data_IF_627560341498
#
_entry.id   IF_627560341498
#
_cell.length_a   1.000
_cell.length_b   1.000
_cell.length_c   1.000
_cell.angle_alpha   90.00
_cell.angle_beta   90.00
_cell.angle_gamma   90.00
#
_symmetry.space_group_name_H-M   'P 1'
#
loop_
_entity.id
_entity.type
_entity.pdbx_description
1 polymer ?
#
# COMPACT_ATOMS: atom_id res chain seq x y z
N UNK A 1 3.45 5.64 -9.76
CA UNK A 1 3.81 5.56 -11.54
C UNK A 1 2.51 5.71 -11.79
N UNK A 2 3.05 6.16 -13.61
CA UNK A 2 1.48 6.63 -14.60
C UNK A 2 1.42 5.58 -15.68
N UNK A 3 2.23 4.34 -15.48
CA UNK A 3 1.77 3.68 -16.83
C UNK A 3 0.42 2.79 -16.15
N UNK A 4 -0.35 2.00 -17.21
CA UNK A 4 -1.64 1.78 -17.25
C UNK A 4 -1.58 0.75 -18.69
N UNK A 5 -1.91 -0.58 -18.37
CA UNK A 5 -2.53 -1.15 -19.73
C UNK A 5 -3.43 -1.49 -20.21
N UNK A 6 -3.12 -1.27 -21.55
CA UNK A 6 -4.63 -1.27 -22.63
C UNK A 6 -4.56 -2.81 -23.50
N UNK A 7 -5.18 -3.72 -22.74
CA UNK A 7 -5.13 -5.04 -23.85
C UNK A 7 -6.01 -4.57 -25.10
N UNK A 8 -5.63 -5.49 -26.22
CA UNK A 8 -7.20 -5.64 -27.24
C UNK A 8 -7.96 -6.46 -26.60
N UNK A 9 -9.00 -5.46 -27.53
CA UNK A 9 -10.44 -6.47 -26.82
C UNK A 9 -10.58 -7.78 -26.52
N UNK A 10 -9.94 -8.84 -27.27
CA UNK A 10 -10.53 -10.34 -26.70
C UNK A 10 -9.45 -10.41 -25.56
N UNK A 11 -8.91 -9.88 -25.22
CA UNK A 11 -7.90 -10.53 -23.59
C UNK A 11 -7.71 -9.33 -22.72
N UNK A 12 -9.09 -8.34 -22.88
CA UNK A 12 -9.81 -7.60 -22.07
C UNK A 12 -10.73 -8.44 -20.95
N UNK A 13 -10.68 -7.97 -19.78
CA UNK A 13 -11.57 -8.74 -18.45
C UNK A 13 -12.60 -8.01 -18.71
N UNK A 14 -13.55 -8.59 -18.07
CA UNK A 14 -14.92 -7.78 -18.08
C UNK A 14 -15.15 -6.87 -17.85
N UNK A 15 -14.67 -5.63 -17.01
CA UNK A 15 -14.24 -4.34 -16.83
C UNK A 15 -13.48 -3.63 -17.88
N UNK A 16 -12.59 -4.62 -18.90
CA UNK A 16 -12.05 -3.58 -19.73
C UNK A 16 -11.01 -3.66 -19.96
N UNK A 17 -9.98 -4.07 -18.30
CA UNK A 17 -8.67 -4.24 -18.19
C UNK A 17 -8.17 -5.32 -18.56
N UNK A 18 -6.57 -5.37 -18.52
CA UNK A 18 -5.91 -6.74 -18.56
C UNK A 18 -6.39 -7.42 -17.73
N UNK A 19 -6.10 -9.28 -17.90
CA UNK A 19 -6.17 -10.05 -17.12
C UNK A 19 -5.45 -10.38 -16.01
N UNK A 20 -6.16 -10.50 -14.61
CA UNK A 20 -5.62 -10.41 -13.68
C UNK A 20 -4.30 -11.46 -13.64
N UNK A 21 -3.19 -11.34 -13.01
CA UNK A 21 -1.50 -12.06 -13.35
C UNK A 21 -0.78 -11.96 -14.52
N UNK A 22 -0.94 -10.47 -15.12
CA UNK A 22 -0.80 -9.84 -16.51
C UNK A 22 0.80 -9.45 -15.72
N UNK A 23 2.00 -9.93 -16.73
CA UNK A 23 3.20 -9.53 -16.37
C UNK A 23 3.79 -9.01 -17.14
N UNK A 24 4.60 -7.85 -17.23
CA UNK A 24 5.11 -6.46 -18.51
C UNK A 24 6.70 -6.49 -17.92
N UNK A 25 7.19 -7.44 -18.28
CA UNK A 25 9.05 -7.25 -17.98
C UNK A 25 10.15 -6.70 -19.06
N UNK A 26 9.46 -6.90 -20.30
CA UNK A 26 10.30 -6.00 -21.41
C UNK A 26 9.73 -4.99 -21.66
N UNK A 27 11.59 -4.61 -22.12
CA UNK A 27 11.07 -2.70 -22.76
C UNK A 27 10.29 -1.43 -21.78
N UNK A 28 9.80 -1.67 -20.87
CA UNK A 28 9.53 -0.52 -20.03
C UNK A 28 10.60 -0.73 -18.66
N UNK A 29 11.49 -1.66 -18.00
CA UNK A 29 12.07 -1.73 -17.15
C UNK A 29 13.00 -0.75 -17.09
N UNK A 30 13.61 -0.73 -16.06
CA UNK A 30 15.34 0.22 -15.78
C UNK A 30 16.46 -0.67 -16.17
N UNK A 31 17.02 0.03 -17.33
CA UNK A 31 18.31 -1.05 -17.94
C UNK A 31 19.15 -1.58 -16.70
N UNK A 32 19.21 -0.69 -15.12
CA UNK A 32 19.96 -1.51 -14.53
C UNK A 32 19.82 -2.24 -13.69
N UNK A 33 18.52 -2.28 -13.58
CA UNK A 33 17.89 -3.04 -11.89
C UNK A 33 16.50 -3.94 -12.93
N UNK A 34 16.22 -5.47 -12.65
CA UNK A 34 15.60 -6.06 -13.18
C UNK A 34 14.75 -5.45 -12.13
N UNK A 35 13.39 -4.82 -12.93
CA UNK A 35 12.05 -4.45 -13.16
C UNK A 35 10.93 -5.12 -13.55
N UNK A 36 9.69 -5.23 -12.97
CA UNK A 36 8.99 -5.62 -14.01
C UNK A 36 7.38 -4.86 -13.26
N UNK A 37 6.43 -4.83 -14.60
CA UNK A 37 5.48 -4.44 -13.85
C UNK A 37 4.09 -5.55 -13.94
N UNK A 38 3.20 -5.87 -12.89
CA UNK A 38 2.32 -6.89 -12.50
C UNK A 38 0.82 -6.41 -12.59
N UNK A 39 0.19 -6.77 -13.13
CA UNK A 39 -1.62 -6.72 -12.48
C UNK A 39 -2.41 -7.50 -11.92
N UNK A 40 -1.98 -7.76 -10.71
CA UNK A 40 -2.10 -9.29 -9.88
C UNK A 40 -4.02 -9.08 -9.64
N UNK A 41 -4.86 -7.95 -9.50
CA UNK A 41 -6.12 -7.92 -9.32
C UNK A 41 -6.98 -7.52 -10.47
N UNK A 42 -7.99 -7.95 -10.54
CA UNK A 42 -9.18 -7.76 -11.21
C UNK A 42 -9.72 -6.10 -10.73
N UNK A 43 -9.90 -5.06 -11.45
CA UNK A 43 -10.57 -3.71 -11.01
C UNK A 43 -11.58 -3.51 -11.74
N UNK A 44 -12.96 -3.32 -10.77
CA UNK A 44 -14.28 -3.46 -10.88
C UNK A 44 -14.58 -2.46 -11.93
N UNK A 45 -13.89 -1.12 -11.39
CA UNK A 45 -14.13 0.05 -12.04
C UNK A 45 -13.11 1.08 -12.40
N UNK A 46 -12.69 1.70 -13.90
CA UNK A 46 -11.65 2.30 -13.85
C UNK A 46 -10.65 1.80 -14.58
N UNK A 47 -9.53 2.39 -14.63
CA UNK A 47 -8.30 1.89 -15.31
C UNK A 47 -7.41 1.00 -14.32
N UNK A 48 -6.93 -0.07 -14.61
CA UNK A 48 -6.18 -0.55 -13.87
C UNK A 48 -4.79 -0.08 -13.52
N UNK A 49 -4.19 0.05 -12.30
CA UNK A 49 -3.04 0.56 -12.12
C UNK A 49 -1.89 -0.58 -11.47
N UNK A 50 -1.28 -1.20 -12.53
CA UNK A 50 -0.18 -2.42 -12.85
C UNK A 50 0.88 -1.88 -11.38
N UNK A 51 1.56 -2.56 -10.59
CA UNK A 51 2.58 -2.45 -9.63
C UNK A 51 4.08 -2.73 -9.95
N UNK A 52 5.15 -2.03 -10.21
CA UNK A 52 6.25 -1.65 -10.45
C UNK A 52 6.60 -2.48 -9.21
N UNK A 53 7.53 -3.79 -9.41
CA UNK A 53 8.60 -4.50 -8.48
C UNK A 53 9.59 -4.26 -9.44
N UNK A 54 10.28 -3.40 -8.31
CA UNK A 54 12.01 -3.83 -8.63
C UNK A 54 12.84 -4.78 -7.81
N UNK A 55 13.50 -5.53 -8.30
CA UNK A 55 14.53 -6.17 -7.37
C UNK A 55 15.95 -5.46 -7.50
N UNK A 56 15.87 -5.30 -5.87
CA UNK A 56 17.34 -4.40 -5.73
C UNK A 56 18.49 -5.16 -5.10
N UNK A 57 18.29 -6.72 -5.11
CA UNK A 57 19.12 -7.45 -4.81
C UNK A 57 18.61 -8.82 -4.73
N UNK A 58 19.36 -9.72 -5.27
CA UNK A 58 18.75 -11.36 -5.17
C UNK A 58 20.51 -11.93 -4.83
N UNK A 59 20.11 -12.46 -3.38
CA UNK A 59 21.37 -13.78 -3.16
C UNK A 59 21.17 -15.10 -3.64
N UNK A 60 20.06 -15.28 -3.45
CA UNK A 60 19.54 -16.97 -4.23
C UNK A 60 19.39 -16.77 -5.79
N UNK A 61 19.65 -15.82 -6.20
CA UNK A 61 19.57 -16.07 -7.61
C UNK A 61 18.47 -16.65 -8.72
N UNK A 62 17.13 -16.38 -8.06
CA UNK A 62 16.17 -16.78 -8.34
C UNK A 62 15.75 -16.78 -9.86
N UNK A 63 15.34 -18.01 -10.90
CA UNK A 63 15.02 -17.70 -12.39
C UNK A 63 13.64 -16.62 -12.36
N UNK A 64 13.97 -15.91 -13.33
CA UNK A 64 13.34 -14.64 -13.19
C UNK A 64 11.61 -14.77 -13.13
N UNK A 65 11.43 -16.10 -13.81
CA UNK A 65 10.02 -16.56 -14.24
C UNK A 65 9.42 -16.78 -12.75
N UNK A 66 10.27 -17.42 -12.16
CA UNK A 66 9.62 -18.26 -10.77
C UNK A 66 10.06 -17.03 -9.50
N UNK A 67 10.64 -15.88 -9.81
CA UNK A 67 10.03 -14.89 -8.55
C UNK A 67 9.39 -14.28 -8.92
N UNK A 68 8.65 -13.91 -10.09
CA UNK A 68 7.04 -13.09 -10.92
C UNK A 68 5.98 -14.47 -10.18
N UNK A 69 5.89 -15.33 -10.01
CA UNK A 69 5.24 -16.35 -9.83
C UNK A 69 4.77 -16.06 -8.58
N UNK A 70 6.15 -15.89 -7.40
CA UNK A 70 5.91 -15.91 -6.02
C UNK A 70 4.94 -14.70 -5.71
N UNK A 71 5.38 -13.86 -6.74
CA UNK A 71 5.05 -12.22 -6.13
C UNK A 71 3.57 -12.21 -6.88
N UNK A 72 3.34 -12.84 -7.58
CA UNK A 72 1.45 -12.87 -8.10
C UNK A 72 0.89 -13.48 -7.07
N UNK A 73 1.36 -15.15 -6.41
CA UNK A 73 1.09 -15.76 -5.22
C UNK A 73 0.74 -14.95 -4.03
N UNK A 74 1.66 -14.27 -3.61
CA UNK A 74 1.63 -13.37 -2.63
C UNK A 74 0.73 -12.51 -2.47
N UNK A 75 0.35 -11.68 -3.85
CA UNK A 75 -0.85 -10.59 -4.05
C UNK A 75 -2.08 -11.76 -3.64
N UNK A 76 -2.20 -12.73 -4.27
CA UNK A 76 -3.38 -13.68 -3.97
C UNK A 76 -4.22 -14.07 -2.97
N UNK A 77 -2.93 -14.16 -2.07
CA UNK A 77 -2.81 -15.15 -0.38
C UNK A 77 -3.48 -14.24 0.99
N UNK A 78 -4.24 -13.14 -0.05
CA UNK A 78 -4.58 -11.87 1.16
C UNK A 78 -5.70 -12.68 1.82
N UNK A 79 -5.55 -12.28 3.72
CA UNK A 79 -6.69 -13.14 4.45
C UNK A 79 -7.97 -12.72 4.48
N UNK A 80 -8.07 -10.94 4.45
CA UNK A 80 -8.84 -10.12 4.57
C UNK A 80 -10.04 -9.69 3.47
N UNK A 81 -9.81 -10.33 2.32
CA UNK A 81 -10.84 -10.62 1.06
C UNK A 81 -10.14 -12.24 0.37
N UNK A 82 -11.26 -12.06 -0.24
CA UNK A 82 -11.03 -13.82 -1.48
C UNK A 82 -10.91 -13.43 -2.70
N UNK A 83 -10.52 -12.06 -2.91
CA UNK A 83 -9.88 -11.59 -4.22
C UNK A 83 -8.46 -11.28 -3.97
N UNK A 84 -7.85 -11.08 -5.42
CA UNK A 84 -6.33 -11.11 -5.07
C UNK A 84 -5.67 -9.33 -5.12
N UNK A 85 -4.97 -9.09 -4.86
CA UNK A 85 -4.79 -7.41 -4.06
C UNK A 85 -3.21 -7.19 -5.06
N UNK A 86 -3.60 -5.52 -5.02
CA UNK A 86 -2.27 -4.59 -6.33
C UNK A 86 -1.08 -5.53 -6.19
N UNK A 87 -0.89 -5.03 -4.48
CA UNK A 87 0.20 -4.64 -3.71
C UNK A 87 0.50 -6.43 -3.04
N UNK A 88 1.79 -6.56 -3.02
CA UNK A 88 1.95 -7.76 -2.07
C UNK A 88 1.88 -7.69 -0.97
N UNK A 89 1.12 -8.97 -0.05
CA UNK A 89 0.41 -9.21 1.45
C UNK A 89 1.58 -8.39 2.55
N UNK A 90 2.90 -8.88 2.09
CA UNK A 90 3.35 -8.01 3.72
C UNK A 90 3.39 -6.44 3.45
N UNK A 91 3.48 -6.05 2.51
CA UNK A 91 3.34 -5.03 1.92
C UNK A 91 2.16 -3.86 2.66
N UNK A 92 1.11 -4.61 2.16
CA UNK A 92 -0.16 -4.48 3.03
C UNK A 92 -0.15 -4.86 4.59
N UNK A 93 -0.13 -5.49 5.16
CA UNK A 93 0.56 -5.28 6.30
C UNK A 93 1.45 -4.53 7.09
N UNK A 94 2.51 -4.54 6.62
CA UNK A 94 3.24 -3.21 6.88
C UNK A 94 2.39 -2.10 6.79
N UNK A 95 1.48 -1.70 5.96
CA UNK A 95 1.04 -0.05 5.96
C UNK A 95 -0.75 -0.25 7.37
N UNK A 96 -0.91 -1.24 7.51
CA UNK A 96 -2.04 -1.79 8.33
C UNK A 96 -1.45 -1.44 9.88
N UNK A 97 0.15 -2.05 10.27
CA UNK A 97 0.31 -1.47 11.23
C UNK A 97 0.89 -0.71 11.51
N UNK A 98 1.88 0.21 10.25
CA UNK A 98 2.19 1.33 9.93
C UNK A 98 0.79 2.73 10.54
N UNK A 99 0.08 2.68 9.94
CA UNK A 99 -1.48 3.10 10.27
C UNK A 99 -2.03 3.13 11.56
N UNK A 100 -1.88 1.85 12.53
CA UNK A 100 -2.75 1.48 13.63
C UNK A 100 -1.54 2.17 14.36
N UNK A 101 -0.38 2.22 14.64
CA UNK A 101 1.02 2.73 15.21
C UNK A 101 0.83 4.61 15.17
N UNK A 102 0.53 4.85 14.03
CA UNK A 102 -0.27 6.34 13.56
C UNK A 102 -1.26 6.80 14.73
N UNK A 103 -2.05 5.76 14.47
CA UNK A 103 -3.19 6.12 15.57
C UNK A 103 -3.28 5.79 17.02
N UNK A 104 -2.52 5.21 17.88
CA UNK A 104 -1.91 5.11 18.67
C UNK A 104 -1.36 6.68 19.08
N UNK A 105 0.28 6.39 18.67
CA UNK A 105 1.02 7.57 18.74
C UNK A 105 0.08 9.30 18.60
N UNK A 106 -0.70 9.54 18.23
CA UNK A 106 -1.83 10.75 17.60
C UNK A 106 -2.54 10.77 18.83
N UNK A 107 -3.16 9.42 19.11
CA UNK A 107 -4.37 9.69 20.69
C UNK A 107 -3.25 9.92 22.08
N UNK A 108 -2.03 9.48 21.99
CA UNK A 108 -0.91 9.74 23.25
C UNK A 108 -0.12 10.96 23.31
N UNK A 109 -0.44 11.93 22.32
CA UNK A 109 -0.31 13.20 21.79
C UNK A 109 -1.16 13.93 22.31
N UNK A 110 -2.56 14.07 21.75
CA UNK A 110 -3.84 14.23 22.11
C UNK A 110 -4.27 14.22 23.61
N UNK A 111 -3.92 12.99 24.29
CA UNK A 111 -3.96 13.34 25.94
C UNK A 111 -2.97 13.82 26.65
N UNK A 112 -1.40 13.61 25.72
CA UNK A 112 -0.77 14.92 26.79
C UNK A 112 -1.30 16.00 26.61
N UNK A 113 -1.11 16.74 25.53
CA UNK A 113 -1.77 18.16 25.25
C UNK A 113 -2.84 18.44 26.05
N UNK A 114 -3.91 17.36 26.41
CA UNK A 114 -5.13 17.68 27.23
C UNK A 114 -4.65 17.66 28.63
N UNK A 115 -3.36 17.00 29.04
CA UNK A 115 -3.43 17.14 30.46
C UNK A 115 -2.59 18.56 30.59
N UNK A 116 -1.80 18.82 29.46
CA UNK A 116 -0.87 20.28 30.15
C UNK A 116 -1.44 21.21 29.76
N UNK A 117 -2.57 21.47 29.12
CA UNK A 117 -4.02 22.53 29.39
C UNK A 117 -4.97 22.37 30.64
N UNK A 118 -4.83 21.64 30.89
CA UNK A 118 -5.44 21.35 32.62
C UNK A 118 -4.62 21.65 33.77
N UNK A 119 -3.37 21.32 33.76
CA UNK A 119 -2.60 21.97 34.55
C UNK A 119 -2.03 23.37 34.38
N UNK A 120 -2.56 24.19 33.21
CA UNK A 120 -2.36 25.62 32.80
C UNK A 120 -3.49 26.77 33.61
N UNK A 121 -4.80 25.70 34.00
CA UNK A 121 -5.45 26.93 34.50
C UNK A 121 -5.18 27.32 35.91
N UNK A 122 -4.55 28.17 36.13
CA UNK A 122 -4.31 29.25 37.41
C UNK A 122 -5.58 29.13 37.68
N UNK A 123 -5.07 29.19 39.42
CA UNK A 123 -6.66 29.11 40.30
C UNK A 123 -6.66 30.91 39.98
N UNK A 124 -8.25 31.09 40.02
CA UNK A 124 -8.83 32.27 40.16
C UNK A 124 -7.99 32.62 41.52
N UNK A 125 -6.89 33.51 41.98
CA UNK A 125 -7.41 34.52 42.68
C UNK A 125 -8.57 35.20 42.91
N UNK A 126 -9.48 34.69 43.92
CA UNK A 126 -10.75 35.14 43.88
C UNK A 126 -10.38 36.75 44.66
N UNK A 127 -10.33 37.65 43.97
CA UNK A 127 -10.52 39.48 44.31
C UNK A 127 -12.05 39.56 44.93
N UNK A 128 -11.92 38.92 46.28
CA UNK A 128 -13.14 40.24 47.49
C UNK A 128 -12.64 41.02 47.33
N UNK A 129 -12.46 42.22 46.77
CA UNK A 129 -12.97 43.55 47.37
C UNK A 129 -14.00 43.99 48.47
N UNK A 130 -13.39 43.88 49.04
CA UNK A 130 -14.86 44.51 50.05
C UNK A 130 -15.06 46.10 50.25
N UNK A 131 -15.83 46.67 49.95
CA UNK A 131 -16.30 48.36 50.11
C UNK A 131 -17.59 48.18 49.40
#
# INVERSE_FOLDING_TARGET
HRIRFEPHLYDADRSGNSQPGTIVDKFIGDPFLYSFFLQSQDVFRGASCPTRHIVLKDETNYAVNDLQKIVNSLCSGFQRATRSVQIAKFTYCANLVATRAKKWTCQMTKVLQFSQSTVELKPQEGQHELD
#
